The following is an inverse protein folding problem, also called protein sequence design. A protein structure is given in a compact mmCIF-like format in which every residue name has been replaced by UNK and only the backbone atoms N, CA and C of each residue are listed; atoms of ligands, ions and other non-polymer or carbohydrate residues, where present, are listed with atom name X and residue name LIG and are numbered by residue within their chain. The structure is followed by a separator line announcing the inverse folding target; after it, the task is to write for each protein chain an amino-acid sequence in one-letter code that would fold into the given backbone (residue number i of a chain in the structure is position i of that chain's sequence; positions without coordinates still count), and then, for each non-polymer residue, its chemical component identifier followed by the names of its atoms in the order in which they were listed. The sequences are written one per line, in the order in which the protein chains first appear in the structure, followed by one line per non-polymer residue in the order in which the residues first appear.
data_IF_955983860480
#
_entry.id   IF_955983860480
#
_cell.length_a   1.000
_cell.length_b   1.000
_cell.length_c   1.000
_cell.angle_alpha   90.00
_cell.angle_beta   90.00
_cell.angle_gamma   90.00
#
_symmetry.space_group_name_H-M   'P 1'
#
loop_
_entity.id
_entity.type
_entity.pdbx_description
1 polymer ?
#
# COMPACT_ATOMS: atom_id res chain seq x y z
N UNK A 1 52.01 -31.42 -0.62
CA UNK A 1 50.33 -31.65 -0.08
C UNK A 1 50.11 -30.16 0.17
N UNK A 2 49.88 -29.60 -1.00
CA UNK A 2 48.83 -28.47 -0.68
C UNK A 2 47.48 -28.98 -0.42
N UNK A 3 46.67 -28.56 0.34
CA UNK A 3 45.27 -28.27 1.39
C UNK A 3 44.82 -27.29 0.84
N UNK A 4 43.99 -27.16 -0.25
CA UNK A 4 43.16 -26.11 -0.87
C UNK A 4 41.92 -25.81 0.08
N UNK A 5 41.88 -24.36 0.46
CA UNK A 5 41.31 -23.57 1.66
C UNK A 5 39.96 -23.14 0.47
N UNK A 6 39.02 -24.00 0.19
CA UNK A 6 37.98 -23.31 -0.69
C UNK A 6 36.69 -22.12 0.70
N UNK A 7 36.80 -21.21 0.20
CA UNK A 7 35.81 -20.06 0.97
C UNK A 7 34.49 -20.23 0.71
N UNK A 8 33.66 -21.12 1.22
CA UNK A 8 32.33 -21.23 0.90
C UNK A 8 31.74 -19.68 1.80
N UNK A 9 31.33 -18.69 0.67
CA UNK A 9 30.58 -17.80 1.08
C UNK A 9 28.99 -18.00 1.42
N UNK A 10 28.27 -18.42 2.32
CA UNK A 10 26.94 -18.20 2.73
C UNK A 10 26.49 -17.49 2.44
N UNK A 11 25.86 -16.98 1.35
CA UNK A 11 25.01 -15.96 1.49
C UNK A 11 23.59 -16.15 2.70
N UNK A 12 23.73 -15.49 3.32
CA UNK A 12 22.59 -15.69 4.37
C UNK A 12 21.64 -14.89 3.89
N UNK A 13 20.17 -15.75 2.96
CA UNK A 13 19.54 -15.22 2.53
C UNK A 13 18.07 -14.72 3.97
N UNK A 14 18.22 -13.95 4.40
CA UNK A 14 17.03 -13.25 5.25
C UNK A 14 15.90 -13.85 5.17
N UNK A 15 15.04 -14.63 5.40
CA UNK A 15 13.68 -14.89 5.29
C UNK A 15 13.01 -13.24 5.18
N UNK A 16 12.72 -12.89 3.99
CA UNK A 16 11.17 -11.79 4.49
C UNK A 16 10.41 -12.41 5.11
N UNK A 17 10.33 -11.99 6.31
CA UNK A 17 9.51 -12.68 7.07
C UNK A 17 7.98 -11.96 6.54
N UNK A 18 7.53 -13.71 6.17
CA UNK A 18 5.66 -13.49 5.67
C UNK A 18 5.15 -12.74 6.71
N UNK A 19 4.76 -11.24 6.99
CA UNK A 19 3.83 -10.38 7.33
C UNK A 19 2.73 -11.48 6.78
N UNK A 20 1.94 -11.61 7.70
CA UNK A 20 0.91 -12.14 7.68
C UNK A 20 -0.25 -11.40 6.40
N UNK A 21 -0.08 -11.83 5.05
CA UNK A 21 -1.63 -10.78 4.13
C UNK A 21 -2.36 -10.52 4.79
N UNK A 22 -2.83 -9.23 4.64
CA UNK A 22 -4.06 -8.50 5.43
C UNK A 22 -5.18 -9.06 4.99
N UNK A 23 -6.68 -8.97 5.99
CA UNK A 23 -7.75 -9.53 5.57
C UNK A 23 -8.31 -9.17 4.47
N UNK A 24 -8.11 -7.60 4.13
CA UNK A 24 -8.76 -7.79 3.11
C UNK A 24 -8.40 -8.58 1.60
N UNK A 25 -6.90 -8.81 1.18
CA UNK A 25 -7.02 -9.23 0.45
C UNK A 25 -7.02 -11.13 0.50
N UNK A 26 -7.02 -11.86 1.56
CA UNK A 26 -7.51 -12.87 1.91
C UNK A 26 -8.95 -12.74 1.62
N UNK A 27 -9.66 -12.26 2.11
CA UNK A 27 -11.56 -12.34 2.27
C UNK A 27 -11.83 -12.03 0.76
N UNK A 28 -10.84 -11.13 -0.22
CA UNK A 28 -11.51 -10.97 -1.66
C UNK A 28 -11.11 -12.14 -2.54
N UNK A 29 -9.80 -12.87 -1.80
CA UNK A 29 -9.31 -14.49 -2.48
C UNK A 29 -10.76 -15.25 -2.11
N UNK A 30 -10.77 -15.61 -1.44
CA UNK A 30 -11.46 -16.48 -0.73
C UNK A 30 -13.04 -16.49 -1.62
N UNK A 31 -13.35 -15.30 -1.47
CA UNK A 31 -14.69 -14.96 -2.43
C UNK A 31 -14.44 -15.29 -3.50
N UNK A 32 -13.73 -14.81 -4.16
CA UNK A 32 -13.33 -15.24 -5.86
C UNK A 32 -13.34 -16.91 -5.81
N UNK A 33 -12.92 -17.56 -4.78
CA UNK A 33 -12.64 -18.86 -5.29
C UNK A 33 -14.02 -19.45 -4.74
N UNK A 34 -15.03 -18.85 -3.77
CA UNK A 34 -16.04 -19.42 -3.30
C UNK A 34 -17.22 -19.17 -4.73
N UNK A 35 -16.92 -18.40 -5.39
CA UNK A 35 -18.05 -17.76 -6.29
C UNK A 35 -17.92 -18.32 -7.57
N UNK A 36 -16.55 -18.61 -8.27
CA UNK A 36 -16.12 -18.58 -9.15
C UNK A 36 -16.92 -19.57 -10.57
N UNK A 37 -17.55 -20.86 -9.44
CA UNK A 37 -18.54 -21.42 -10.59
C UNK A 37 -19.60 -21.05 -10.70
N UNK A 38 -20.19 -19.86 -9.83
CA UNK A 38 -21.52 -19.62 -10.01
C UNK A 38 -21.41 -18.10 -11.39
N UNK A 39 -20.33 -17.53 -11.54
CA UNK A 39 -19.77 -16.55 -12.50
C UNK A 39 -19.59 -17.60 -13.82
N UNK A 40 -19.16 -18.46 -13.73
CA UNK A 40 -19.12 -19.59 -15.13
C UNK A 40 -20.75 -20.32 -15.37
N UNK A 41 -21.43 -20.26 -14.70
CA UNK A 41 -22.84 -20.56 -14.77
C UNK A 41 -23.50 -19.27 -15.76
N UNK A 42 -23.32 -18.24 -14.80
CA UNK A 42 -23.90 -17.13 -15.89
C UNK A 42 -23.79 -16.04 -17.15
N UNK A 43 -22.18 -16.70 -17.07
CA UNK A 43 -21.98 -16.06 -18.88
C UNK A 43 -21.20 -17.66 -19.39
N UNK A 44 -21.12 -17.17 -20.36
CA UNK A 44 -20.59 -18.31 -21.31
C UNK A 44 -19.17 -17.64 -22.40
N UNK A 45 -18.96 -16.36 -21.96
CA UNK A 45 -17.54 -15.84 -22.16
C UNK A 45 -16.73 -16.02 -20.67
N UNK A 46 -15.63 -16.12 -20.89
CA UNK A 46 -14.59 -16.11 -19.80
C UNK A 46 -14.03 -15.11 -19.84
N UNK A 47 -13.68 -14.31 -20.65
CA UNK A 47 -13.63 -12.67 -19.73
C UNK A 47 -14.84 -12.24 -19.04
N UNK A 48 -15.96 -12.42 -19.55
CA UNK A 48 -17.19 -11.65 -19.12
C UNK A 48 -17.62 -12.55 -17.24
N UNK A 49 -17.51 -13.52 -17.47
CA UNK A 49 -17.50 -14.90 -15.80
C UNK A 49 -16.50 -13.83 -14.98
N UNK A 50 -14.93 -14.30 -15.89
CA UNK A 50 -14.28 -13.07 -14.86
C UNK A 50 -14.32 -12.04 -14.14
N UNK A 51 -15.01 -10.85 -15.04
CA UNK A 51 -15.12 -10.15 -15.14
C UNK A 51 -16.56 -9.45 -14.17
N UNK A 52 -17.30 -10.73 -14.45
CA UNK A 52 -18.99 -10.76 -13.19
C UNK A 52 -18.43 -11.10 -11.96
N UNK A 53 -17.52 -11.65 -11.88
CA UNK A 53 -17.05 -12.39 -10.26
C UNK A 53 -16.18 -11.14 -9.75
N UNK A 54 -15.38 -10.60 -10.67
CA UNK A 54 -14.51 -9.08 -9.62
C UNK A 54 -15.44 -8.22 -9.40
N UNK A 55 -16.27 -7.65 -10.53
CA UNK A 55 -17.02 -6.88 -10.40
C UNK A 55 -18.38 -6.38 -9.82
N UNK A 56 -19.21 -7.85 -9.71
CA UNK A 56 -20.44 -7.90 -9.27
C UNK A 56 -20.54 -9.02 -8.30
N UNK A 57 -19.93 -10.08 -8.16
CA UNK A 57 -20.11 -11.29 -7.27
C UNK A 57 -19.68 -10.88 -5.84
N UNK A 58 -18.00 -10.38 -5.93
CA UNK A 58 -17.29 -10.19 -5.33
C UNK A 58 -16.56 -8.69 -4.77
N UNK A 59 -17.62 -7.98 -5.50
CA UNK A 59 -17.38 -6.28 -5.84
C UNK A 59 -17.19 -5.92 -4.58
N UNK A 60 -17.37 -6.42 -3.36
CA UNK A 60 -17.13 -5.58 -2.16
C UNK A 60 -15.46 -5.63 -1.85
N UNK A 61 -15.38 -7.26 -1.57
CA UNK A 61 -14.09 -7.78 -0.97
C UNK A 61 -12.88 -7.43 -1.67
N UNK A 62 -13.07 -7.13 -3.09
CA UNK A 62 -11.84 -6.96 -4.22
C UNK A 62 -12.20 -5.24 -3.70
N UNK A 63 -13.17 -4.50 -4.12
CA UNK A 63 -13.07 -3.00 -3.66
C UNK A 63 -11.97 -2.94 -2.08
N UNK A 64 -12.36 -3.93 -0.93
CA UNK A 64 -11.49 -3.44 -0.02
C UNK A 64 -10.00 -3.58 0.44
N UNK A 65 -9.73 -4.88 -0.63
CA UNK A 65 -8.37 -5.15 -0.69
C UNK A 65 -7.65 -3.96 -1.64
N UNK A 66 -8.36 -3.55 -2.77
CA UNK A 66 -7.76 -2.81 -3.86
C UNK A 66 -7.38 -1.33 -2.74
N UNK A 67 -8.52 -1.02 -2.01
CA UNK A 67 -8.36 0.29 -0.68
C UNK A 67 -7.35 -0.04 -0.22
N UNK A 68 -7.33 -1.15 0.38
CA UNK A 68 -5.97 -1.57 1.97
C UNK A 68 -4.67 -1.19 0.55
N UNK A 69 -4.41 -1.96 -0.38
CA UNK A 69 -3.22 -1.68 -1.23
C UNK A 69 -3.15 -0.49 -1.64
N UNK A 70 -4.11 0.45 -2.80
CA UNK A 70 -3.61 1.49 -2.61
C UNK A 70 -3.38 2.71 -1.42
N UNK A 71 -4.13 2.46 -0.56
CA UNK A 71 -3.53 3.19 0.66
C UNK A 71 -2.59 3.14 1.66
N UNK A 72 -2.41 1.73 1.80
CA UNK A 72 -0.65 1.33 2.19
C UNK A 72 0.32 1.84 1.63
N UNK A 73 0.27 1.66 -0.02
CA UNK A 73 1.67 2.11 -0.39
C UNK A 73 1.18 4.12 -0.40
N UNK A 74 0.22 4.37 -0.56
CA UNK A 74 -0.26 5.96 -0.48
C UNK A 74 0.38 6.22 1.03
N UNK A 75 0.38 5.44 2.15
CA UNK A 75 0.54 5.96 3.23
C UNK A 75 2.25 5.68 3.83
N UNK A 76 3.21 4.62 2.87
CA UNK A 76 4.29 4.68 3.01
C UNK A 76 5.19 5.75 2.14
N UNK A 77 4.70 5.68 0.75
CA UNK A 77 5.16 6.97 0.32
C UNK A 77 5.28 8.31 0.82
N UNK A 78 3.68 8.76 1.80
CA UNK A 78 4.50 10.25 2.47
C UNK A 78 4.93 9.87 3.63
N UNK A 79 5.11 8.52 3.65
CA UNK A 79 5.97 8.78 4.85
C UNK A 79 7.66 8.69 4.66
N UNK A 80 7.82 7.70 4.15
CA UNK A 80 8.93 8.41 2.94
C UNK A 80 9.34 9.37 2.45
N UNK A 81 8.80 9.99 2.03
CA UNK A 81 8.82 11.67 1.26
C UNK A 81 9.04 12.27 2.82
N UNK A 82 8.66 11.94 3.80
CA UNK A 82 8.35 13.21 5.23
C UNK A 82 10.45 12.74 5.80
N UNK A 83 10.09 11.81 5.65
CA UNK A 83 11.31 11.02 6.37
C UNK A 83 12.80 11.49 5.57
N UNK A 84 12.44 11.60 4.37
CA UNK A 84 13.56 11.76 3.52
C UNK A 84 14.08 13.56 3.23
N UNK A 85 12.57 13.96 3.41
CA UNK A 85 12.49 15.70 3.28
C UNK A 85 13.05 16.23 5.17
N UNK A 86 12.91 15.40 5.75
CA UNK A 86 13.29 15.68 7.23
C UNK A 86 14.96 14.97 7.54
N UNK A 87 15.58 14.35 6.69
CA UNK A 87 16.92 14.18 6.59
C UNK A 87 17.68 15.14 5.66
N UNK A 88 17.28 15.53 4.79
CA UNK A 88 17.51 16.41 3.84
C UNK A 88 18.14 17.90 4.68
N UNK A 89 16.82 18.38 5.33
CA UNK A 89 17.16 19.56 6.61
C UNK A 89 17.94 19.52 7.53
N UNK A 90 17.72 18.01 8.28
CA UNK A 90 18.93 17.45 8.70
C UNK A 90 20.70 18.04 8.31
N UNK A 91 20.49 17.74 7.59
CA UNK A 91 21.72 17.23 6.66
C UNK A 91 22.38 19.35 6.18
N UNK A 92 21.59 20.13 5.75
CA UNK A 92 21.75 21.23 5.70
C UNK A 92 21.97 22.03 7.06
N UNK A 93 21.32 21.86 7.90
CA UNK A 93 21.85 21.99 9.38
C UNK A 93 23.12 21.38 10.04
N UNK A 94 23.53 20.75 9.50
CA UNK A 94 24.80 19.72 10.08
C UNK A 94 25.81 20.63 9.33
N UNK A 95 25.74 21.15 7.78
CA UNK A 95 26.45 21.98 7.00
C UNK A 95 26.77 23.67 7.62
N UNK A 96 25.52 24.22 7.79
CA UNK A 96 25.54 24.92 8.80
C UNK A 96 26.26 25.94 9.61
N UNK A 97 26.34 24.68 10.81
CA UNK A 97 27.19 24.56 11.82
C UNK A 97 28.97 24.79 11.90
N UNK A 98 29.56 24.79 10.50
CA UNK A 98 30.42 25.52 9.99
C UNK A 98 30.52 26.64 10.12
N UNK A 99 29.42 27.04 9.40
CA UNK A 99 29.75 29.33 9.47
C UNK A 99 28.67 29.76 10.77
N UNK A 100 29.60 29.62 11.62
CA UNK A 100 29.00 30.96 12.80
C UNK A 100 28.71 32.40 11.88
N UNK A 101 27.10 32.28 11.81
CA UNK A 101 26.15 33.87 11.78
C UNK A 101 24.83 32.77 12.40
N UNK A 102 24.31 33.21 13.31
CA UNK A 102 22.54 33.24 13.82
C UNK A 102 22.00 34.31 12.89
N UNK A 103 21.71 33.72 11.97
CA UNK A 103 20.12 33.99 11.52
C UNK A 103 19.20 33.06 11.38
N UNK A 104 18.20 32.94 12.58
CA UNK A 104 16.72 31.90 11.74
C UNK A 104 16.63 31.92 10.58
N UNK A 105 16.67 31.79 9.98
CA UNK A 105 15.73 31.92 8.22
C UNK A 105 14.14 31.54 8.90
N UNK A 106 13.25 32.61 8.95
CA UNK A 106 11.92 32.27 9.12
C UNK A 106 11.55 31.14 8.55
N UNK A 107 11.75 30.87 7.10
CA UNK A 107 11.36 30.21 6.11
C UNK A 107 12.04 28.59 6.82
N UNK A 108 13.22 28.38 7.44
CA UNK A 108 13.22 27.08 7.25
C UNK A 108 12.90 26.43 8.82
N UNK A 109 11.91 27.62 9.68
CA UNK A 109 11.66 27.57 11.08
C UNK A 109 10.09 27.15 10.46
N UNK A 110 9.71 27.75 9.72
CA UNK A 110 8.34 27.57 9.17
C UNK A 110 8.01 26.44 8.64
N UNK A 111 9.21 26.05 7.89
CA UNK A 111 9.02 24.45 7.02
C UNK A 111 9.67 23.47 8.07
N UNK A 112 10.14 23.57 9.14
CA UNK A 112 10.42 22.96 10.08
C UNK A 112 9.40 22.30 11.12
N UNK A 113 8.47 23.46 11.34
CA UNK A 113 6.82 23.34 12.15
C UNK A 113 5.78 22.64 11.56
N UNK A 114 5.94 23.27 9.97
CA UNK A 114 4.99 22.07 9.18
C UNK A 114 5.48 20.65 8.88
N UNK A 115 6.98 20.57 9.11
CA UNK A 115 7.22 19.15 8.85
C UNK A 115 7.28 18.17 10.86
N UNK A 116 7.56 19.13 11.67
CA UNK A 116 6.31 18.33 12.76
C UNK A 116 5.11 18.18 12.69
N UNK A 117 4.09 19.21 12.13
CA UNK A 117 2.82 19.26 12.04
C UNK A 117 2.65 17.96 11.05
N UNK A 118 3.14 17.81 10.17
CA UNK A 118 2.87 16.35 9.17
C UNK A 118 3.87 15.14 10.04
N UNK A 119 4.64 15.06 10.26
CA UNK A 119 5.58 13.94 10.79
C UNK A 119 4.69 13.18 12.04
N UNK A 120 4.88 14.50 13.20
CA UNK A 120 4.21 13.45 14.54
C UNK A 120 2.35 13.53 13.28
N UNK A 121 1.77 14.24 12.69
CA UNK A 121 0.47 14.11 12.29
C UNK A 121 -0.13 12.86 11.68
N UNK A 122 1.12 12.12 11.55
CA UNK A 122 0.93 10.72 10.72
C UNK A 122 1.16 9.03 11.61
N UNK A 123 2.11 9.47 13.12
CA UNK A 123 1.45 8.24 13.90
C UNK A 123 0.25 7.65 14.77
N UNK A 124 -0.96 8.72 14.27
CA UNK A 124 -1.91 8.55 14.77
C UNK A 124 -2.79 7.62 13.03
N UNK A 125 -2.41 7.66 11.85
CA UNK A 125 -2.68 7.62 10.81
C UNK A 125 -2.53 6.05 10.64
N UNK A 126 -3.71 4.73 10.14
CA UNK A 126 -3.06 3.68 10.42
C UNK A 126 -4.83 3.13 8.80
N UNK A 127 -4.32 1.63 8.09
CA UNK A 127 -5.17 1.34 7.33
C UNK A 127 -5.68 0.03 7.94
N UNK A 128 -7.08 0.25 8.30
CA UNK A 128 -8.09 -0.94 8.29
C UNK A 128 -7.14 -1.91 7.65
N UNK A 129 -7.01 -3.24 8.12
CA UNK A 129 -6.57 -4.35 7.70
C UNK A 129 -7.49 -5.08 6.92
N UNK A 130 -9.04 -4.69 7.64
CA UNK A 130 -10.53 -5.38 6.73
C UNK A 130 -10.23 -4.89 5.34
N UNK A 131 -10.88 -3.61 5.61
CA UNK A 131 -11.70 -2.73 4.53
C UNK A 131 -10.55 -1.98 3.59
N UNK A 132 -9.75 -1.65 4.51
CA UNK A 132 -8.55 -0.88 3.20
C UNK A 132 -8.68 0.54 3.75
N UNK A 133 -9.29 1.06 4.70
CA UNK A 133 -9.96 2.52 5.04
C UNK A 133 -9.06 3.28 5.90
N UNK A 134 -8.63 4.48 5.58
CA UNK A 134 -7.65 5.12 7.03
C UNK A 134 -8.57 5.54 8.20
N UNK A 135 -7.73 4.40 9.37
CA UNK A 135 -8.27 4.72 10.65
C UNK A 135 -6.92 6.01 11.36
N UNK A 136 -7.81 6.79 11.87
CA UNK A 136 -6.93 7.97 12.07
C UNK A 136 -7.11 8.23 13.62
N UNK A 137 -6.51 7.71 14.83
CA UNK A 137 -6.49 7.89 16.05
C UNK A 137 -5.76 8.68 16.72
N UNK A 138 -5.81 9.56 17.65
CA UNK A 138 -5.63 10.94 18.56
C UNK A 138 -5.45 12.17 17.65
N UNK A 139 -4.23 12.86 18.09
CA UNK A 139 -3.75 14.14 17.81
C UNK A 139 -3.31 14.53 16.24
N UNK A 140 -4.29 13.48 15.36
CA UNK A 140 -3.39 13.17 13.99
C UNK A 140 -3.93 14.92 13.65
N UNK A 141 -3.35 15.95 13.23
CA UNK A 141 -3.59 17.25 13.26
C UNK A 141 -5.11 17.26 11.99
N UNK A 142 -6.42 17.20 12.33
CA UNK A 142 -7.46 17.22 11.84
C UNK A 142 -7.21 17.45 10.34
N UNK A 143 -6.50 19.24 9.80
CA UNK A 143 -6.36 18.92 8.77
C UNK A 143 -5.61 17.86 7.57
N UNK A 144 -4.50 17.44 8.68
CA UNK A 144 -3.96 16.71 7.54
C UNK A 144 -4.29 15.48 7.18
N UNK A 145 -5.32 14.63 8.38
CA UNK A 145 -6.24 13.89 8.16
C UNK A 145 -7.03 13.93 7.57
N UNK A 146 -7.58 15.15 7.24
CA UNK A 146 -8.52 15.63 6.11
C UNK A 146 -8.18 15.25 4.56
N UNK A 147 -7.06 16.36 4.77
CA UNK A 147 -6.16 16.45 3.41
C UNK A 147 -5.97 14.75 2.56
N UNK A 148 -5.53 14.35 3.77
CA UNK A 148 -4.94 12.52 2.76
C UNK A 148 -7.02 11.79 2.51
N UNK A 149 -7.66 11.73 3.17
CA UNK A 149 -9.10 11.26 2.84
C UNK A 149 -9.62 12.13 1.74
N UNK A 150 -9.27 13.44 1.34
CA UNK A 150 -9.36 14.26 0.23
C UNK A 150 -8.89 13.82 -0.95
N UNK A 151 -7.88 13.76 -1.14
CA UNK A 151 -7.09 13.05 -2.17
C UNK A 151 -6.61 11.95 -2.47
N UNK A 152 -7.09 10.98 -1.41
CA UNK A 152 -7.50 9.05 -1.24
C UNK A 152 -8.76 9.18 -2.44
N UNK A 153 -10.01 9.34 -1.82
CA UNK A 153 -10.79 9.45 -2.81
C UNK A 153 -11.00 9.92 -3.89
N UNK A 154 -10.34 11.25 -4.40
CA UNK A 154 -9.71 11.79 -5.76
C UNK A 154 -9.11 11.17 -6.42
N UNK A 155 -7.47 10.44 -6.13
CA UNK A 155 -6.86 9.26 -6.70
C UNK A 155 -7.73 8.40 -6.86
N UNK A 156 -8.65 7.55 -5.91
CA UNK A 156 -9.42 6.18 -6.26
C UNK A 156 -10.58 5.98 -7.19
N UNK A 157 -10.78 7.70 -8.09
CA UNK A 157 -11.94 8.05 -8.80
C UNK A 157 -10.53 7.84 -10.42
N UNK A 158 -9.34 8.57 -10.24
CA UNK A 158 -8.87 8.84 -11.36
C UNK A 158 -7.91 7.76 -11.96
N UNK A 159 -8.25 6.97 -10.84
CA UNK A 159 -7.46 5.27 -11.50
C UNK A 159 -8.35 4.49 -12.03
N UNK A 160 -8.59 4.50 -13.31
CA UNK A 160 -9.62 3.43 -14.50
C UNK A 160 -9.84 2.37 -14.11
N UNK A 161 -9.26 1.25 -13.23
CA UNK A 161 -9.35 0.04 -12.74
C UNK A 161 -8.49 -0.19 -11.31
N UNK A 162 -9.47 -0.29 -10.50
CA UNK A 162 -8.69 0.45 -9.21
C UNK A 162 -8.61 -1.38 -8.65
N UNK A 163 -8.78 -1.93 -9.35
CA UNK A 163 -8.47 -3.82 -9.36
C UNK A 163 -6.76 -4.41 -9.22
N UNK A 164 -6.49 -4.50 -7.96
CA UNK A 164 -5.42 -5.34 -8.04
C UNK A 164 -4.96 -6.74 -8.99
N UNK A 165 -3.64 -6.39 -10.01
CA UNK A 165 -3.79 -7.49 -10.69
C UNK A 165 -3.99 -8.75 -10.65
N UNK A 166 -3.10 -9.26 -9.73
CA UNK A 166 -3.11 -10.85 -8.90
C UNK A 166 -4.71 -10.79 -8.65
N UNK A 167 -5.87 -9.96 -8.35
CA UNK A 167 -7.36 -10.73 -8.32
C UNK A 167 -7.68 -11.24 -9.35
N UNK A 168 -7.47 -10.46 -10.65
CA UNK A 168 -7.75 -9.99 -11.61
C UNK A 168 -7.49 -11.24 -12.58
N UNK A 169 -6.16 -11.69 -12.63
CA UNK A 169 -5.08 -13.09 -12.78
C UNK A 169 -6.03 -14.29 -12.00
N UNK A 170 -6.32 -14.36 -10.74
CA UNK A 170 -6.75 -15.10 -9.79
C UNK A 170 -8.13 -15.63 -10.48
N UNK A 171 -9.04 -14.68 -10.84
CA UNK A 171 -10.52 -14.53 -11.31
C UNK A 171 -10.49 -15.26 -12.55
N UNK A 172 -9.78 -15.11 -13.64
CA UNK A 172 -9.34 -15.43 -14.58
C UNK A 172 -8.82 -16.63 -14.94
N UNK A 173 -8.33 -17.24 -13.85
CA UNK A 173 -7.21 -18.43 -13.49
C UNK A 173 -8.87 -19.51 -12.96
N UNK A 174 -9.57 -18.86 -12.24
CA UNK A 174 -10.61 -19.81 -11.75
C UNK A 174 -11.51 -20.42 -12.59
N UNK A 175 -11.84 -19.33 -13.30
CA UNK A 175 -13.43 -18.96 -14.67
C UNK A 175 -12.20 -20.43 -15.55
N UNK A 176 -10.69 -20.54 -15.31
CA UNK A 176 -10.49 -21.37 -16.99
C UNK A 176 -10.84 -22.59 -16.39
N UNK A 177 -10.63 -22.59 -15.07
CA UNK A 177 -10.03 -24.32 -14.27
C UNK A 177 -11.89 -24.87 -14.39
N UNK A 178 -12.59 -24.16 -13.79
CA UNK A 178 -13.56 -24.18 -13.96
C UNK A 178 -14.52 -25.16 -15.35
N UNK A 179 -14.08 -24.07 -15.98
CA UNK A 179 -14.52 -24.42 -17.75
C UNK A 179 -14.17 -25.78 -18.08
N UNK A 180 -12.83 -26.35 -17.89
CA UNK A 180 -11.84 -27.12 -18.48
C UNK A 180 -12.47 -28.38 -17.48
N UNK A 181 -12.76 -28.25 -16.75
CA UNK A 181 -13.87 -29.32 -15.74
C UNK A 181 -14.79 -29.60 -16.31
N UNK A 182 -15.54 -29.46 -17.37
CA UNK A 182 -16.93 -29.60 -17.49
C UNK A 182 -16.92 -30.06 -18.83
#
# INVERSE_FOLDING_TARGET
MLADAVFVVAMATLPMQDAPRAPALTNAEACLRDNAAQAVNVSSGATDAASFLVSYLCAAPVNAASSWQRNTEMLENIRGMLEGMTRATTATADDADSTNETTGDPELVEAGAAFDFFGEGLDGVSIDPTTGEFVITGEASGIAATMIRTQTNTLGQLLNDPTPVFLRELAGRLVLEHRRGR
#
